data_IF_568386823864
#
_entry.id   IF_568386823864
#
_cell.length_a   1.000
_cell.length_b   1.000
_cell.length_c   1.000
_cell.angle_alpha   90.00
_cell.angle_beta   90.00
_cell.angle_gamma   90.00
#
_symmetry.space_group_name_H-M   'P 1'
#
loop_
_entity.id
_entity.type
_entity.pdbx_description
1 polymer ?
#
# COMPACT_ATOMS: atom_id res chain seq x y z
N UNK A 1 -16.59 44.83 -9.99
CA UNK A 1 -17.01 45.02 -8.94
C UNK A 1 -17.17 43.07 -8.44
N UNK A 2 -15.98 42.60 -8.32
CA UNK A 2 -15.80 41.51 -7.74
C UNK A 2 -16.06 40.84 -6.59
N UNK A 3 -17.11 40.23 -5.97
CA UNK A 3 -17.55 39.69 -4.89
C UNK A 3 -16.80 38.50 -4.56
N UNK A 4 -16.18 39.05 -3.63
CA UNK A 4 -15.44 37.99 -2.73
C UNK A 4 -16.26 37.56 -1.70
N UNK A 5 -16.69 36.04 -2.37
CA UNK A 5 -17.46 35.08 -1.40
C UNK A 5 -16.85 35.22 0.23
N UNK A 6 -17.96 35.51 1.06
CA UNK A 6 -18.12 35.87 2.13
C UNK A 6 -18.32 34.28 2.99
N UNK A 7 -16.84 34.12 3.53
CA UNK A 7 -16.84 32.57 4.37
C UNK A 7 -18.15 32.46 5.45
N UNK A 8 -19.17 32.03 5.25
CA UNK A 8 -20.30 31.96 6.05
C UNK A 8 -20.36 30.91 6.35
N UNK A 9 -20.24 30.80 7.86
CA UNK A 9 -20.46 29.79 8.69
C UNK A 9 -20.06 28.29 7.91
N UNK A 10 -18.41 28.45 8.50
CA UNK A 10 -17.66 27.32 7.91
C UNK A 10 -18.52 25.83 7.71
N UNK A 11 -18.52 25.02 6.98
CA UNK A 11 -18.58 23.59 6.25
C UNK A 11 -17.87 22.71 7.34
N UNK A 12 -18.49 22.57 8.85
CA UNK A 12 -18.36 21.72 9.72
C UNK A 12 -18.12 20.38 9.66
N UNK A 13 -19.44 20.29 8.68
CA UNK A 13 -19.63 18.88 8.57
C UNK A 13 -18.43 18.23 7.17
N UNK A 14 -18.41 18.84 6.00
CA UNK A 14 -17.13 19.05 5.10
C UNK A 14 -15.94 18.81 5.31
N UNK A 15 -15.37 19.70 6.42
CA UNK A 15 -14.31 19.72 7.72
C UNK A 15 -13.87 18.11 7.86
N UNK A 16 -15.09 17.60 8.71
CA UNK A 16 -15.29 16.59 9.26
C UNK A 16 -15.38 15.72 8.23
N UNK A 17 -16.23 15.12 7.39
CA UNK A 17 -15.61 14.38 6.27
C UNK A 17 -14.24 14.39 5.53
N UNK A 18 -13.75 15.31 5.66
CA UNK A 18 -12.49 15.49 4.55
C UNK A 18 -11.38 14.90 5.73
N UNK A 19 -11.51 15.05 7.12
CA UNK A 19 -10.55 14.96 8.45
C UNK A 19 -10.42 13.30 8.27
N UNK A 20 -11.94 12.40 8.53
CA UNK A 20 -12.18 11.35 8.13
C UNK A 20 -11.23 10.55 7.13
N UNK A 21 -11.40 11.18 5.74
CA UNK A 21 -11.47 10.68 4.60
C UNK A 21 -9.86 10.06 5.07
N UNK A 22 -8.53 11.49 4.67
CA UNK A 22 -7.49 11.64 5.17
C UNK A 22 -7.08 10.73 6.18
N UNK A 23 -7.32 10.83 7.32
CA UNK A 23 -7.14 9.19 8.44
C UNK A 23 -7.23 8.23 7.91
N UNK A 24 -8.39 7.66 7.33
CA UNK A 24 -8.51 6.57 6.49
C UNK A 24 -7.59 6.32 5.50
N UNK A 25 -7.41 7.40 4.71
CA UNK A 25 -6.01 7.46 3.49
C UNK A 25 -4.49 7.19 4.14
N UNK A 26 -4.19 7.75 5.34
CA UNK A 26 -2.99 7.71 6.31
C UNK A 26 -3.03 5.85 6.69
N UNK A 27 -4.13 5.59 7.31
CA UNK A 27 -4.18 3.90 7.45
C UNK A 27 -3.97 3.07 6.14
N UNK A 28 -4.77 3.16 5.23
CA UNK A 28 -4.38 2.52 3.93
C UNK A 28 -2.94 2.62 3.47
N UNK A 29 -2.33 3.55 3.40
CA UNK A 29 -0.94 4.18 3.06
C UNK A 29 -0.30 3.11 4.24
N UNK A 30 -0.23 3.41 5.41
CA UNK A 30 0.65 2.32 6.25
C UNK A 30 0.08 0.87 6.08
N UNK A 31 -1.23 0.36 6.17
CA UNK A 31 -1.62 -0.92 6.24
C UNK A 31 -0.74 -1.55 4.79
N UNK A 32 -0.79 -0.64 3.40
CA UNK A 32 -0.16 -0.82 2.48
C UNK A 32 1.33 -1.53 2.37
N UNK A 33 2.22 -0.43 3.07
CA UNK A 33 3.60 -0.48 3.88
C UNK A 33 3.75 -1.92 4.31
N UNK A 34 3.18 -1.97 5.78
CA UNK A 34 2.72 -3.64 6.16
C UNK A 34 2.93 -4.56 4.92
N UNK A 35 1.83 -4.86 4.08
CA UNK A 35 1.87 -5.87 3.67
C UNK A 35 3.13 -5.69 2.78
N UNK A 36 3.72 -4.87 1.86
CA UNK A 36 4.87 -4.84 1.09
C UNK A 36 6.34 -5.62 1.54
N UNK A 37 6.02 -4.98 2.91
CA UNK A 37 7.33 -5.52 3.76
C UNK A 37 6.99 -7.00 3.88
N UNK A 38 5.76 -7.50 4.22
CA UNK A 38 5.72 -9.40 4.81
C UNK A 38 6.11 -10.00 3.23
N UNK A 39 5.89 -8.93 1.89
CA UNK A 39 5.96 -9.61 0.89
C UNK A 39 7.23 -9.91 1.14
N UNK A 40 7.92 -8.41 1.01
CA UNK A 40 9.92 -8.75 0.55
C UNK A 40 9.85 -9.50 1.81
N UNK A 41 9.90 -10.04 3.24
CA UNK A 41 9.98 -10.64 3.62
C UNK A 41 10.16 -12.55 3.70
N UNK A 42 8.82 -12.81 3.01
CA UNK A 42 8.46 -13.60 2.39
C UNK A 42 9.29 -14.31 1.68
N UNK A 43 9.46 -13.31 0.29
CA UNK A 43 10.69 -13.12 -0.61
C UNK A 43 12.50 -13.74 -0.53
N UNK A 44 12.57 -13.15 0.46
CA UNK A 44 13.96 -13.09 1.31
C UNK A 44 14.12 -14.64 1.37
N UNK A 45 13.19 -14.95 2.63
CA UNK A 45 12.81 -16.22 3.71
C UNK A 45 13.41 -17.35 2.50
N UNK A 46 12.18 -17.69 1.02
CA UNK A 46 11.85 -18.43 0.68
C UNK A 46 13.40 -18.85 -0.32
N UNK A 47 13.76 -17.34 -1.15
CA UNK A 47 15.28 -17.29 -1.93
C UNK A 47 16.99 -17.75 -0.55
N UNK A 48 16.49 -17.61 0.44
CA UNK A 48 17.73 -17.63 1.35
C UNK A 48 18.77 -16.23 0.81
N UNK A 49 18.54 -15.48 0.17
CA UNK A 49 19.10 -14.30 0.09
C UNK A 49 19.90 -13.71 1.56
N UNK A 50 21.16 -13.20 1.19
CA UNK A 50 21.63 -12.45 2.22
C UNK A 50 20.97 -11.02 2.19
N UNK A 51 20.81 -10.52 3.72
CA UNK A 51 19.74 -9.58 3.73
C UNK A 51 20.20 -8.31 2.87
N UNK A 52 21.20 -7.97 2.90
CA UNK A 52 21.33 -6.68 2.15
C UNK A 52 21.55 -6.67 0.70
N UNK A 53 21.82 -7.83 0.28
CA UNK A 53 20.70 -8.38 -1.12
C UNK A 53 20.06 -8.27 -1.68
N UNK A 54 19.18 -8.69 -0.54
CA UNK A 54 17.35 -9.04 -0.48
C UNK A 54 16.92 -7.33 -0.55
N UNK A 55 17.19 -6.82 0.35
CA UNK A 55 17.29 -5.25 0.45
C UNK A 55 17.40 -4.64 -0.67
N UNK A 56 18.60 -4.39 -1.54
CA UNK A 56 19.10 -3.68 -2.44
C UNK A 56 18.05 -4.21 -3.50
N UNK A 57 18.37 -5.50 -3.91
CA UNK A 57 17.29 -6.30 -4.97
C UNK A 57 15.77 -5.71 -4.66
N UNK A 58 15.24 -6.21 -4.13
CA UNK A 58 13.82 -5.95 -3.64
C UNK A 58 13.24 -4.52 -3.41
N UNK A 59 14.43 -3.79 -2.86
CA UNK A 59 13.92 -2.60 -2.80
C UNK A 59 13.67 -1.62 -4.33
N UNK A 60 14.41 -1.80 -5.37
CA UNK A 60 14.54 -1.59 -6.26
C UNK A 60 13.77 -2.10 -7.31
N UNK A 61 12.43 -3.22 -7.20
CA UNK A 61 11.64 -3.74 -7.67
C UNK A 61 10.56 -3.03 -7.44
N UNK A 62 9.20 -2.65 -8.35
CA UNK A 62 8.02 -2.56 -8.22
C UNK A 62 7.49 -3.53 -7.80
N UNK A 63 6.11 -3.01 -7.38
CA UNK A 63 5.55 -3.51 -5.82
C UNK A 63 4.79 -4.89 -7.28
N UNK A 64 4.58 -4.77 -8.52
CA UNK A 64 4.07 -5.46 -9.59
C UNK A 64 4.86 -6.92 -9.31
N UNK A 65 6.24 -5.98 -9.79
CA UNK A 65 7.22 -6.95 -10.33
C UNK A 65 7.69 -8.41 -8.51
N UNK A 66 7.55 -7.82 -7.83
CA UNK A 66 7.58 -8.24 -6.30
C UNK A 66 6.60 -9.32 -6.48
N UNK A 67 5.37 -9.07 -6.30
CA UNK A 67 4.00 -9.96 -5.96
C UNK A 67 4.29 -11.05 -7.24
N UNK A 68 4.86 -10.59 -8.38
CA UNK A 68 4.91 -12.09 -9.28
C UNK A 68 5.86 -12.24 -9.32
N UNK A 69 7.00 -12.21 -8.65
CA UNK A 69 8.06 -13.28 -7.84
C UNK A 69 7.41 -14.52 -7.07
N UNK A 70 6.76 -13.74 -5.94
CA UNK A 70 6.38 -13.75 -5.00
C UNK A 70 5.36 -15.35 -5.30
N UNK A 71 4.46 -15.48 -6.38
CA UNK A 71 3.59 -16.33 -7.10
C UNK A 71 4.14 -17.11 -7.49
N UNK A 72 5.43 -17.20 -7.79
CA UNK A 72 6.21 -17.95 -8.94
C UNK A 72 6.80 -18.69 -7.84
N UNK A 73 7.48 -18.38 -6.36
CA UNK A 73 8.11 -18.73 -5.22
C UNK A 73 7.14 -19.80 -4.78
N UNK A 74 5.92 -18.55 -4.34
CA UNK A 74 4.65 -19.75 -3.29
C UNK A 74 4.09 -20.94 -4.46
N UNK A 75 3.87 -20.61 -5.98
CA UNK A 75 3.73 -22.04 -6.87
C UNK A 75 4.62 -23.47 -6.76
N UNK A 76 6.00 -22.41 -6.75
CA UNK A 76 6.69 -24.18 -6.24
C UNK A 76 6.72 -24.51 -5.30
N UNK A 77 6.48 -23.97 -3.93
CA UNK A 77 6.06 -24.78 -2.56
C UNK A 77 5.19 -25.33 -2.38
N UNK A 78 4.10 -25.61 -3.59
CA UNK A 78 2.86 -25.73 -3.59
C UNK A 78 1.82 -25.31 -2.73
N UNK A 79 1.67 -23.61 -1.84
CA UNK A 79 0.54 -22.62 -1.57
C UNK A 79 0.44 -21.93 -2.10
N UNK A 80 -0.69 -22.54 -3.11
CA UNK A 80 -1.82 -22.59 -4.26
C UNK A 80 -3.11 -21.10 -3.02
N UNK A 81 -3.23 -21.63 -2.02
CA UNK A 81 -4.14 -21.22 -1.23
C UNK A 81 -3.62 -19.64 -0.57
N UNK A 82 -2.17 -19.70 -0.38
CA UNK A 82 -2.01 -17.97 -0.56
C UNK A 82 -1.74 -16.72 -1.76
N UNK A 83 -1.22 -17.67 -2.45
CA UNK A 83 -1.71 -17.01 -3.80
C UNK A 83 -3.02 -16.47 -4.03
N UNK A 84 -3.85 -16.95 -3.88
CA UNK A 84 -5.39 -16.55 -4.02
C UNK A 84 -5.96 -15.53 -3.12
N UNK A 85 -5.45 -15.55 -1.95
CA UNK A 85 -5.32 -14.98 -0.93
C UNK A 85 -4.67 -13.34 -0.83
N UNK A 86 -3.46 -13.32 -1.25
CA UNK A 86 -2.50 -12.35 -1.76
C UNK A 86 -3.43 -11.78 -3.51
N UNK A 87 -3.80 -12.22 -4.24
CA UNK A 87 -4.51 -11.83 -5.33
C UNK A 87 -5.93 -11.34 -5.43
N UNK A 88 -6.77 -11.64 -4.10
CA UNK A 88 -8.04 -11.18 -3.51
C UNK A 88 -7.46 -9.52 -3.09
N UNK A 89 -6.44 -9.53 -2.24
CA UNK A 89 -6.34 -8.20 -1.22
C UNK A 89 -5.41 -7.38 -2.71
N UNK A 90 -4.32 -7.32 -3.41
CA UNK A 90 -4.04 -7.15 -4.58
C UNK A 90 -4.94 -6.25 -5.57
N UNK A 91 -5.72 -6.71 -5.68
CA UNK A 91 -7.01 -6.75 -6.46
C UNK A 91 -7.91 -5.30 -6.32
N UNK A 92 -8.36 -5.76 -4.74
CA UNK A 92 -9.12 -4.65 -3.84
C UNK A 92 -8.30 -3.95 -3.37
N UNK A 93 -7.13 -3.74 -3.40
CA UNK A 93 -6.51 -2.49 -2.66
C UNK A 93 -6.53 -1.09 -3.50
N UNK A 94 -6.93 -1.66 -4.91
CA UNK A 94 -6.33 -0.49 -5.99
C UNK A 94 -5.83 0.38 -5.78
N UNK A 95 -4.49 -0.36 -5.69
CA UNK A 95 -3.29 0.84 -5.60
C UNK A 95 -2.90 1.39 -6.31
N UNK A 96 -3.12 1.28 -7.57
CA UNK A 96 -2.66 2.74 -8.58
C UNK A 96 -3.67 3.54 -8.38
N UNK A 97 -5.03 3.65 -8.11
CA UNK A 97 -6.02 4.37 -7.91
C UNK A 97 -5.29 5.40 -7.05
N UNK A 98 -5.25 4.87 -5.42
CA UNK A 98 -5.03 5.31 -4.40
C UNK A 98 -3.95 5.62 -4.11
N UNK A 99 -2.53 4.95 -4.56
CA UNK A 99 -1.50 5.48 -4.20
C UNK A 99 -0.84 6.64 -4.94
N UNK A 100 -1.44 6.15 -6.20
CA UNK A 100 -0.54 6.98 -7.39
C UNK A 100 -1.58 7.89 -8.31
N UNK A 101 -3.16 7.33 -7.68
CA UNK A 101 -3.90 8.28 -8.48
C UNK A 101 -3.71 10.16 -7.74
N UNK A 102 -4.32 11.15 -9.11
CA UNK A 102 -4.31 12.44 -8.19
C UNK A 102 -5.51 12.85 -7.26
N UNK A 103 -5.64 13.29 -6.04
CA UNK A 103 -6.71 13.45 -5.36
C UNK A 103 -7.52 14.91 -5.58
N UNK A 104 -8.27 14.56 -6.37
CA UNK A 104 -9.26 15.75 -6.82
C UNK A 104 -10.32 15.98 -5.99
N UNK A 105 -10.25 16.88 -5.04
CA UNK A 105 -10.96 17.38 -4.11
C UNK A 105 -12.13 18.34 -4.72
N UNK A 106 -13.16 17.89 -5.31
CA UNK A 106 -13.97 19.52 -5.77
C UNK A 106 -14.69 20.30 -4.53
N UNK A 107 -14.72 21.38 -4.85
CA UNK A 107 -15.52 22.87 -3.78
C UNK A 107 -16.37 22.02 -2.99
N UNK A 108 -16.22 20.42 -2.78
CA UNK A 108 -17.31 20.13 -2.01
C UNK A 108 -16.33 19.15 -1.54
N UNK A 109 -16.47 18.92 -0.03
CA UNK A 109 -15.71 18.46 0.82
C UNK A 109 -16.25 17.26 0.95
N UNK A 110 -17.49 16.15 0.53
CA UNK A 110 -17.88 15.12 1.06
C UNK A 110 -17.86 14.25 -0.56
N UNK A 111 -16.89 14.54 -1.27
CA UNK A 111 -16.63 13.85 -2.77
C UNK A 111 -14.92 13.78 -2.69
N UNK A 112 -14.68 12.57 -3.29
CA UNK A 112 -13.13 12.63 -3.16
C UNK A 112 -12.75 11.80 -4.84
N UNK A 113 -12.27 12.31 -5.76
CA UNK A 113 -12.11 11.60 -6.87
C UNK A 113 -10.56 11.26 -7.22
N UNK A 114 -10.44 9.71 -7.32
CA UNK A 114 -8.90 9.51 -7.88
C UNK A 114 -9.24 8.62 -9.16
N UNK A 115 -7.85 9.71 -9.44
CA UNK A 115 -7.70 9.26 -11.26
C UNK A 115 -6.28 8.76 -11.66
N UNK A 116 -6.94 7.08 -11.97
CA UNK A 116 -6.07 6.47 -12.69
C UNK A 116 -5.81 6.44 -14.76
N UNK A 117 -4.49 6.23 -14.87
CA UNK A 117 -3.80 6.97 -16.16
C UNK A 117 -3.46 5.20 -16.70
N UNK A 118 -3.57 4.92 -17.71
CA UNK A 118 -3.08 3.86 -18.58
C UNK A 118 -2.59 4.11 -19.72
N UNK A 119 -1.33 3.66 -19.67
CA UNK A 119 -0.88 4.12 -21.32
C UNK A 119 -0.45 2.48 -22.04
N UNK A 120 -0.91 1.75 -21.62
CA UNK A 120 -0.19 0.49 -21.87
C UNK A 120 -0.75 0.22 -23.92
N UNK A 121 -1.58 0.77 -23.80
CA UNK A 121 -2.43 0.38 -25.18
C UNK A 121 -2.88 2.13 -26.17
N UNK A 122 -3.97 2.68 -25.19
CA UNK A 122 -4.56 3.93 -25.58
C UNK A 122 -4.30 4.80 -24.16
N UNK A 123 -4.22 6.07 -23.89
CA UNK A 123 -4.18 6.64 -22.71
C UNK A 123 -5.75 6.46 -22.66
N UNK A 124 -5.65 6.10 -21.45
CA UNK A 124 -6.89 5.99 -20.61
C UNK A 124 -7.02 6.41 -19.10
N UNK A 125 -8.17 6.97 -18.94
CA UNK A 125 -8.19 8.02 -17.49
C UNK A 125 -9.58 7.26 -16.99
N UNK A 126 -9.46 6.51 -15.83
CA UNK A 126 -10.81 5.72 -15.04
C UNK A 126 -10.80 6.92 -13.49
N UNK A 127 -11.67 7.47 -13.42
CA UNK A 127 -12.30 7.92 -11.84
C UNK A 127 -12.46 6.43 -11.38
N UNK A 128 -11.94 7.62 -9.78
CA UNK A 128 -12.86 6.31 -8.90
C UNK A 128 -13.52 7.59 -7.62
N UNK A 129 -14.69 7.44 -7.15
CA UNK A 129 -15.24 8.04 -6.28
C UNK A 129 -15.24 7.62 -5.19
N UNK A 130 -14.78 8.51 -4.06
CA UNK A 130 -15.70 8.13 -2.53
C UNK A 130 -15.79 9.37 -2.34
N UNK A 131 -16.89 8.58 -1.01
CA UNK A 131 -17.50 9.97 -0.02
C UNK A 131 -16.49 9.05 1.70
N UNK A 132 -16.19 9.67 2.48
CA UNK A 132 -16.03 9.74 3.49
C UNK A 132 -16.31 8.28 4.08
N UNK A 133 -17.36 8.02 4.22
CA UNK A 133 -18.18 6.43 4.61
C UNK A 133 -17.49 5.34 3.92
N UNK A 134 -17.94 5.47 2.32
CA UNK A 134 -17.74 4.70 1.33
C UNK A 134 -16.16 4.14 0.95
N UNK A 135 -15.12 4.65 2.01
CA UNK A 135 -13.94 4.40 1.70
C UNK A 135 -13.39 4.09 3.12
N UNK A 136 -14.17 4.79 4.10
CA UNK A 136 -13.98 3.79 5.55
C UNK A 136 -14.38 2.70 5.18
N UNK A 137 -15.48 2.17 4.88
CA UNK A 137 -15.67 0.74 4.24
C UNK A 137 -14.43 -0.17 3.38
N UNK A 138 -14.09 1.06 2.50
CA UNK A 138 -12.43 0.25 1.70
C UNK A 138 -11.20 -0.25 2.38
N UNK A 139 -11.33 0.75 3.16
CA UNK A 139 -9.93 0.47 4.33
C UNK A 139 -10.28 -0.20 4.78
N UNK A 140 -11.75 -0.66 5.83
CA UNK A 140 -11.39 -1.90 6.47
C UNK A 140 -11.43 -3.25 5.66
N UNK A 141 -12.37 -3.42 4.77
CA UNK A 141 -12.13 -4.38 3.98
C UNK A 141 -10.84 -4.60 2.89
N UNK A 142 -10.19 -4.01 3.09
CA UNK A 142 -8.96 -4.35 3.03
C UNK A 142 -8.04 -4.43 3.69
N UNK A 143 -8.25 -4.07 4.91
CA UNK A 143 -7.30 -4.73 6.33
C UNK A 143 -7.62 -5.84 6.54
N UNK A 144 -9.26 -6.29 6.63
CA UNK A 144 -9.45 -7.81 6.76
C UNK A 144 -8.64 -8.78 5.65
N UNK A 145 -8.65 -8.53 4.58
CA UNK A 145 -8.08 -8.69 3.07
C UNK A 145 -6.69 -8.97 3.29
N UNK A 146 -6.08 -8.06 3.69
CA UNK A 146 -4.54 -7.75 3.77
C UNK A 146 -4.34 -8.95 4.78
N UNK A 147 -4.88 -9.08 6.22
CA UNK A 147 -4.57 -9.71 7.03
C UNK A 147 -4.39 -11.01 6.59
N UNK A 148 -5.67 -11.45 6.32
CA UNK A 148 -5.66 -12.77 5.77
C UNK A 148 -4.84 -13.61 4.92
N UNK A 149 -4.40 -12.36 3.93
CA UNK A 149 -3.11 -12.42 3.09
C UNK A 149 -1.52 -12.55 3.49
N UNK A 150 -1.56 -11.92 4.88
CA UNK A 150 -0.14 -11.91 5.43
C UNK A 150 -0.41 -13.56 6.02
N UNK A 151 -1.57 -13.71 7.28
CA UNK A 151 -1.79 -15.07 7.66
C UNK A 151 -1.18 -15.92 7.01
N UNK A 152 -1.56 -16.16 5.68
CA UNK A 152 -1.08 -17.00 5.02
C UNK A 152 0.07 -17.16 4.25
N UNK A 153 1.51 -16.20 4.81
CA UNK A 153 2.83 -15.97 4.82
C UNK A 153 3.60 -16.51 6.43
N UNK A 154 4.12 -17.10 5.98
CA UNK A 154 5.50 -17.59 6.48
C UNK A 154 6.04 -16.63 7.40
N UNK A 155 6.11 -15.48 7.57
CA UNK A 155 6.87 -14.61 8.15
C UNK A 155 6.65 -14.39 9.44
N UNK A 156 7.45 -14.32 10.33
CA UNK A 156 7.59 -14.44 11.82
C UNK A 156 7.37 -12.77 12.45
N UNK A 157 7.39 -12.28 13.78
CA UNK A 157 7.58 -11.14 13.90
C UNK A 157 9.19 -11.07 14.26
N UNK A 158 9.52 -11.90 14.56
CA UNK A 158 11.08 -12.17 14.78
C UNK A 158 11.61 -11.61 13.10
N UNK A 159 11.37 -12.32 12.43
CA UNK A 159 11.74 -11.73 11.33
C UNK A 159 11.64 -10.30 10.19
N UNK A 160 10.48 -10.03 10.92
CA UNK A 160 10.34 -8.80 10.46
C UNK A 160 11.52 -7.53 10.98
N UNK A 161 11.55 -7.74 12.53
CA UNK A 161 12.58 -7.00 13.42
C UNK A 161 13.76 -7.17 12.80
N UNK A 162 14.48 -8.34 12.25
CA UNK A 162 15.68 -8.65 11.91
C UNK A 162 16.04 -7.61 10.71
N UNK A 163 14.82 -7.56 9.82
CA UNK A 163 14.87 -6.69 8.85
C UNK A 163 15.17 -5.38 8.96
N UNK A 164 14.04 -4.93 9.86
CA UNK A 164 14.13 -3.65 10.50
C UNK A 164 15.85 -2.98 11.18
N UNK A 165 16.41 -4.20 11.84
CA UNK A 165 17.56 -3.44 12.62
C UNK A 165 18.51 -4.10 11.79
N UNK A 166 18.82 -5.08 11.16
CA UNK A 166 20.18 -5.43 10.19
C UNK A 166 20.37 -4.37 9.54
N UNK A 167 19.25 -3.68 9.21
CA UNK A 167 19.95 -2.23 7.79
C UNK A 167 20.62 -1.34 8.80
N UNK A 168 20.42 -0.75 9.52
CA UNK A 168 20.85 -0.10 11.11
C UNK A 168 22.02 -0.71 11.37
N UNK A 169 22.04 -1.84 12.14
CA UNK A 169 23.39 -2.15 12.61
C UNK A 169 24.87 -2.52 11.89
N UNK A 170 24.60 -2.84 10.46
CA UNK A 170 25.63 -2.79 9.18
C UNK A 170 26.27 -1.84 9.25
N UNK A 171 25.69 -0.62 9.01
CA UNK A 171 26.73 0.69 8.37
C UNK A 171 26.93 1.14 10.28
N UNK A 172 26.51 1.16 11.15
CA UNK A 172 27.29 1.64 12.36
C UNK A 172 28.72 0.41 12.46
N UNK A 173 28.40 -0.81 12.00
CA UNK A 173 29.99 -1.23 11.94
C UNK A 173 30.69 -1.07 11.14
N UNK A 174 30.66 -0.71 10.07
CA UNK A 174 31.04 -0.75 8.65
C UNK A 174 32.06 0.98 8.91
N UNK A 175 30.99 1.68 9.45
CA UNK A 175 31.75 3.10 9.69
C UNK A 175 32.75 3.01 10.65
N UNK A 176 32.91 2.19 11.43
CA UNK A 176 33.38 2.29 13.00
C UNK A 176 34.47 1.47 12.98
N UNK A 177 35.43 0.53 11.47
CA UNK A 177 36.39 -0.24 11.19
C UNK A 177 37.39 0.87 10.60
N UNK A 178 38.19 0.74 11.16
CA UNK A 178 39.12 1.76 11.00
C UNK A 178 40.16 1.01 9.38
#
# INVERSE_FOLDING_TARGET
MVKIPTIGGGDIEGVEQRTQFLHDLGILIALWGKVEMHIECEIWKITKMEMLHASIVLGTLQHKAKISILYALLRLEGRDDAISHLKTAMSFAKRNALMHGTLASEHDFTKFSFFTRSVDDRYRVKRHDYNAATFHDHVWQFRELASAAVDCLTVTHDQLEEICTSGAIRRARDLTSP
#
